data_IF_590320505317
#
_entry.id   IF_590320505317
#
_cell.length_a   1.000
_cell.length_b   1.000
_cell.length_c   1.000
_cell.angle_alpha   90.00
_cell.angle_beta   90.00
_cell.angle_gamma   90.00
#
_symmetry.space_group_name_H-M   'P 1'
#
loop_
_entity.id
_entity.type
_entity.pdbx_description
1 polymer ?
#
# COMPACT_ATOMS: atom_id res chain seq x y z
N UNK A 1 -1.34 16.54 14.79
CA UNK A 1 -1.56 14.94 14.17
C UNK A 1 -2.54 14.99 13.65
N UNK A 2 -2.20 14.96 12.35
CA UNK A 2 -3.31 14.72 11.17
C UNK A 2 -3.37 13.12 11.11
N UNK A 3 -4.67 12.18 11.12
CA UNK A 3 -4.85 11.32 10.62
C UNK A 3 -5.90 10.91 9.85
N UNK A 4 -5.96 9.50 9.80
CA UNK A 4 -7.27 9.22 8.77
C UNK A 4 -8.03 9.66 8.64
N UNK A 5 -8.84 9.40 10.24
CA UNK A 5 -9.74 9.90 11.34
C UNK A 5 -10.06 11.47 10.92
N UNK A 6 -9.19 12.12 11.25
CA UNK A 6 -9.57 13.46 11.20
C UNK A 6 -9.31 14.00 9.45
N UNK A 7 -9.13 13.44 8.59
CA UNK A 7 -9.94 13.40 6.67
C UNK A 7 -10.77 12.62 6.47
N UNK A 8 -11.74 12.29 7.75
CA UNK A 8 -12.81 11.87 7.17
C UNK A 8 -13.96 11.90 6.42
N UNK A 9 -13.95 13.85 6.53
CA UNK A 9 -15.13 14.84 5.88
C UNK A 9 -14.56 14.97 5.20
N UNK A 10 -13.39 15.08 4.19
CA UNK A 10 -13.25 15.70 2.43
C UNK A 10 -13.73 14.30 1.99
N UNK A 11 -14.41 15.19 1.09
CA UNK A 11 -15.25 14.22 0.00
C UNK A 11 -14.33 13.11 -0.96
N UNK A 12 -14.13 12.11 -1.23
CA UNK A 12 -13.34 11.09 -1.88
C UNK A 12 -13.84 9.94 -2.45
N UNK A 13 -12.84 9.03 -3.17
CA UNK A 13 -13.60 7.98 -3.86
C UNK A 13 -14.66 7.36 -3.26
N UNK A 14 -15.74 6.99 -4.52
CA UNK A 14 -16.70 6.51 -3.70
C UNK A 14 -17.86 7.59 -2.95
N UNK A 15 -17.69 8.90 -2.41
CA UNK A 15 -18.43 9.69 -2.02
C UNK A 15 -19.28 11.04 -2.87
N UNK A 16 -18.60 11.01 -4.33
CA UNK A 16 -19.00 12.25 -5.12
C UNK A 16 -17.72 12.94 -5.20
N UNK A 17 -16.86 12.79 -4.69
CA UNK A 17 -15.43 13.85 -4.46
C UNK A 17 -14.58 13.53 -5.85
N UNK A 18 -13.86 14.61 -6.30
CA UNK A 18 -13.26 14.55 -7.33
C UNK A 18 -11.45 14.61 -7.22
N UNK A 19 -10.36 14.01 -7.32
CA UNK A 19 -9.52 13.23 -6.95
C UNK A 19 -8.81 14.49 -6.76
N UNK A 20 -8.68 15.98 -7.30
CA UNK A 20 -8.16 17.13 -7.58
C UNK A 20 -8.10 18.27 -6.61
N UNK A 21 -9.78 18.21 -6.53
CA UNK A 21 -9.98 18.64 -5.28
C UNK A 21 -9.89 17.81 -3.86
N UNK A 22 -9.62 17.15 -3.79
CA UNK A 22 -9.23 16.26 -2.69
C UNK A 22 -7.75 16.42 -1.93
N UNK A 23 -6.72 16.43 -3.27
CA UNK A 23 -5.23 16.61 -3.41
C UNK A 23 -5.01 18.16 -3.06
N UNK A 24 -5.91 18.97 -3.60
CA UNK A 24 -5.98 20.37 -3.05
C UNK A 24 -6.20 20.93 -1.86
N UNK A 25 -7.03 20.12 -0.97
CA UNK A 25 -7.52 20.23 0.44
C UNK A 25 -5.83 20.66 1.06
N UNK A 26 -5.61 21.63 2.07
CA UNK A 26 -5.01 22.32 2.87
C UNK A 26 -4.12 20.99 3.62
N UNK A 27 -4.83 19.93 4.59
CA UNK A 27 -4.85 19.26 5.10
C UNK A 27 -4.66 17.82 4.35
N UNK A 28 -4.61 17.75 3.25
CA UNK A 28 -3.97 16.64 2.60
C UNK A 28 -2.54 17.26 1.44
N UNK A 29 -2.97 18.67 0.97
CA UNK A 29 -1.51 19.05 0.58
C UNK A 29 -0.25 19.14 1.70
N UNK A 30 -0.81 19.80 2.82
CA UNK A 30 0.38 19.56 3.78
C UNK A 30 1.54 18.66 3.67
N UNK A 31 1.01 17.15 3.57
CA UNK A 31 1.66 15.94 3.90
C UNK A 31 2.96 16.03 2.96
N UNK A 32 2.96 16.67 1.78
CA UNK A 32 3.94 16.82 0.70
C UNK A 32 4.35 15.15 0.39
N UNK A 33 3.44 14.10 0.34
CA UNK A 33 3.41 12.87 -0.31
C UNK A 33 3.32 12.66 -1.45
N UNK A 34 3.85 11.70 -1.91
CA UNK A 34 3.99 11.42 -3.03
C UNK A 34 2.46 11.10 -4.05
N UNK A 35 2.22 11.41 -5.23
CA UNK A 35 0.77 11.48 -5.76
C UNK A 35 0.39 9.69 -5.72
N UNK A 36 1.45 8.91 -5.97
CA UNK A 36 0.82 7.50 -6.01
C UNK A 36 0.17 7.22 -4.78
N UNK A 37 0.92 7.56 -3.91
CA UNK A 37 0.47 7.18 -2.37
C UNK A 37 -1.06 8.33 -2.04
N UNK A 38 -1.28 9.30 -2.44
CA UNK A 38 -2.34 10.16 -1.64
C UNK A 38 -3.86 9.27 -2.84
N UNK A 39 -3.35 9.25 -3.78
CA UNK A 39 -3.91 8.02 -4.40
C UNK A 39 -4.40 6.70 -4.23
N UNK A 40 -3.84 6.08 -4.35
CA UNK A 40 -4.25 5.12 -3.88
C UNK A 40 -4.03 4.14 -2.69
N UNK A 41 -3.86 5.07 -1.24
CA UNK A 41 -3.72 4.84 -0.20
C UNK A 41 -5.18 5.79 0.27
N UNK A 42 -4.88 7.44 0.45
CA UNK A 42 -5.73 8.47 1.10
C UNK A 42 -7.16 8.59 0.39
N UNK A 43 -6.67 8.93 -0.94
CA UNK A 43 -8.06 8.19 -1.74
C UNK A 43 -8.81 7.46 -1.83
N UNK A 44 -8.50 6.08 -2.41
CA UNK A 44 -9.14 5.27 -2.74
C UNK A 44 -9.26 4.08 -1.48
N UNK A 45 -8.69 4.42 -0.26
CA UNK A 45 -9.00 3.47 0.80
C UNK A 45 -9.58 4.25 2.18
N UNK A 46 -9.12 5.67 2.08
CA UNK A 46 -8.76 6.74 3.40
C UNK A 46 -10.37 6.24 3.91
N UNK A 47 -11.38 6.04 3.50
CA UNK A 47 -12.64 5.68 4.44
C UNK A 47 -13.55 4.07 4.15
N UNK A 48 -12.84 3.14 4.07
CA UNK A 48 -12.57 1.63 3.68
C UNK A 48 -12.51 1.79 4.97
N UNK A 49 -13.91 0.94 6.01
CA UNK A 49 -13.86 0.48 7.63
C UNK A 49 -12.39 0.16 7.87
N UNK A 50 -12.56 -1.08 7.25
CA UNK A 50 -11.08 -1.65 7.73
C UNK A 50 -9.92 -1.33 7.40
N UNK A 51 -9.44 -0.70 6.60
CA UNK A 51 -8.47 0.51 6.72
C UNK A 51 -8.35 1.61 7.77
N UNK A 52 -9.40 2.45 8.32
CA UNK A 52 -9.61 2.57 9.30
C UNK A 52 -9.71 2.29 10.49
N UNK A 53 -10.14 1.02 10.45
CA UNK A 53 -9.46 0.06 11.83
C UNK A 53 -8.04 -0.03 12.17
N UNK A 54 -7.28 -0.31 10.96
CA UNK A 54 -6.17 -0.59 10.94
C UNK A 54 -4.84 0.68 11.42
N UNK A 55 -5.42 1.65 10.47
CA UNK A 55 -4.46 2.91 9.86
C UNK A 55 -5.08 4.23 10.20
N UNK A 56 -6.72 4.22 11.04
CA UNK A 56 -7.81 5.27 11.39
C UNK A 56 -6.53 6.51 12.09
N UNK A 57 -5.84 6.15 13.26
CA UNK A 57 -5.49 6.97 14.19
C UNK A 57 -3.14 6.91 13.85
N UNK A 58 -2.85 6.31 12.62
CA UNK A 58 -1.33 6.69 12.15
C UNK A 58 -1.80 8.13 11.96
N UNK A 59 -0.26 8.67 12.99
CA UNK A 59 -0.51 10.32 12.65
C UNK A 59 0.59 10.55 11.33
N UNK A 60 -0.17 10.87 10.41
CA UNK A 60 0.43 10.55 8.81
C UNK A 60 1.59 12.13 8.86
N UNK A 61 1.68 13.33 9.72
CA UNK A 61 2.57 14.31 8.99
C UNK A 61 3.65 13.77 10.32
N UNK A 62 4.11 12.35 10.50
CA UNK A 62 5.31 11.61 10.99
C UNK A 62 6.11 10.67 9.93
N UNK A 63 5.55 10.43 8.56
CA UNK A 63 5.75 9.66 7.92
C UNK A 63 6.42 9.95 6.66
N UNK A 64 7.26 9.72 6.20
CA UNK A 64 8.43 9.75 5.31
C UNK A 64 8.48 8.82 4.26
N UNK A 65 8.09 9.25 3.07
CA UNK A 65 8.25 7.62 1.97
C UNK A 65 9.75 8.03 1.13
N UNK A 66 10.12 6.61 1.00
CA UNK A 66 11.22 5.66 -0.09
C UNK A 66 10.29 5.10 -0.72
N UNK A 67 10.77 5.29 -2.20
CA UNK A 67 11.14 4.30 -2.81
C UNK A 67 12.13 3.40 -2.80
N UNK A 68 11.98 2.12 -2.42
CA UNK A 68 13.02 0.79 -2.00
C UNK A 68 12.65 -0.24 -3.03
N UNK A 69 13.61 -0.85 -3.48
CA UNK A 69 13.79 -2.14 -4.21
C UNK A 69 14.53 -2.87 -3.25
N UNK A 70 13.00 -3.95 -2.74
CA UNK A 70 13.05 -5.25 -2.07
C UNK A 70 13.39 -6.32 -2.30
N UNK A 71 14.11 -7.22 -1.79
CA UNK A 71 14.27 -8.73 -2.33
C UNK A 71 12.69 -9.56 -1.90
N UNK A 72 12.24 -9.89 -3.23
CA UNK A 72 11.27 -11.02 -3.35
C UNK A 72 11.11 -12.01 -2.06
N UNK A 73 12.32 -12.78 -1.62
CA UNK A 73 11.66 -13.33 -0.53
C UNK A 73 11.93 -12.69 0.67
N UNK A 74 11.82 -11.33 0.95
CA UNK A 74 11.68 -10.68 2.18
C UNK A 74 10.17 -10.30 1.64
N UNK A 75 9.83 -10.02 0.77
CA UNK A 75 7.88 -9.56 0.56
C UNK A 75 7.00 -10.06 0.70
N UNK A 76 7.52 -11.77 0.08
CA UNK A 76 6.15 -12.80 0.03
C UNK A 76 6.28 -13.15 1.63
N UNK A 77 7.00 -13.19 2.56
CA UNK A 77 6.48 -12.89 3.79
C UNK A 77 5.96 -11.80 4.58
N UNK A 78 6.29 -10.44 4.48
CA UNK A 78 5.40 -9.71 5.31
C UNK A 78 3.72 -9.76 5.35
N UNK A 79 3.34 -8.95 6.86
CA UNK A 79 2.06 -9.16 7.07
C UNK A 79 1.29 -7.84 6.26
N UNK A 80 -0.32 -7.96 6.46
CA UNK A 80 -0.41 -6.84 6.55
C UNK A 80 -1.47 -6.57 7.62
N UNK A 81 -2.45 -5.21 7.52
CA UNK A 81 -3.21 -5.27 8.59
C UNK A 81 -3.99 -6.38 8.73
N UNK A 82 -4.96 -6.29 10.20
CA UNK A 82 -5.34 -7.49 10.69
C UNK A 82 -6.75 -7.39 10.30
N UNK A 83 -7.76 -6.41 10.04
CA UNK A 83 -8.56 -6.51 9.52
C UNK A 83 -8.83 -6.87 8.16
N UNK A 84 -7.72 -7.35 7.34
CA UNK A 84 -8.01 -7.71 5.97
C UNK A 84 -6.62 -8.95 5.65
N UNK A 85 -6.50 -9.49 7.03
CA UNK A 85 -5.40 -10.48 7.16
C UNK A 85 -5.04 -11.86 6.47
N UNK A 86 -6.27 -12.42 6.07
CA UNK A 86 -6.57 -13.09 4.98
C UNK A 86 -6.34 -13.30 3.47
N UNK A 87 -6.87 -11.74 3.12
CA UNK A 87 -7.36 -11.40 1.62
C UNK A 87 -5.62 -11.55 0.74
N UNK A 88 -4.67 -11.73 1.68
CA UNK A 88 -3.37 -11.27 0.59
C UNK A 88 -3.56 -13.67 0.24
N UNK A 89 -3.62 -13.91 1.39
CA UNK A 89 -3.72 -15.49 0.93
C UNK A 89 -4.77 -16.11 0.19
N UNK A 90 -5.80 -15.45 0.36
CA UNK A 90 -7.21 -15.80 -0.72
C UNK A 90 -6.67 -15.30 -2.03
N UNK A 91 -6.06 -14.05 -2.44
CA UNK A 91 -5.78 -13.29 -3.78
C UNK A 91 -4.39 -15.01 -4.31
N UNK A 92 -3.78 -15.71 -3.60
CA UNK A 92 -2.23 -16.27 -4.00
C UNK A 92 -2.81 -17.55 -4.05
N UNK A 93 -4.32 -17.83 -3.82
CA UNK A 93 -5.08 -19.28 -4.52
C UNK A 93 -5.32 -18.60 -5.99
N UNK A 94 -5.30 -17.83 -6.12
CA UNK A 94 -6.19 -17.51 -7.21
C UNK A 94 -5.36 -16.39 -8.22
N UNK A 95 -4.04 -16.40 -8.53
CA UNK A 95 -3.48 -15.16 -8.92
C UNK A 95 -3.33 -15.25 -10.51
N UNK A 96 -3.50 -16.21 -11.10
CA UNK A 96 -3.35 -16.04 -12.65
C UNK A 96 -4.89 -15.26 -12.60
N UNK A 97 -5.96 -15.85 -12.22
CA UNK A 97 -7.77 -15.07 -11.67
C UNK A 97 -7.23 -13.44 -11.64
N UNK A 98 -6.34 -13.13 -10.91
CA UNK A 98 -6.05 -11.79 -10.50
C UNK A 98 -5.37 -11.19 -11.58
N UNK A 99 -4.50 -11.61 -12.04
CA UNK A 99 -4.01 -11.38 -13.02
C UNK A 99 -4.56 -10.88 -14.52
N UNK A 100 -5.33 -11.88 -14.80
CA UNK A 100 -6.65 -11.40 -16.16
C UNK A 100 -7.66 -10.31 -15.71
N UNK A 101 -8.15 -10.28 -14.22
CA UNK A 101 -9.01 -9.18 -13.97
C UNK A 101 -8.63 -8.05 -13.81
N UNK A 102 -7.23 -7.78 -13.63
CA UNK A 102 -6.38 -6.85 -13.57
C UNK A 102 -6.05 -6.15 -14.85
N UNK A 103 -5.67 -7.25 -15.99
CA UNK A 103 -5.15 -6.98 -17.01
C UNK A 103 -6.23 -6.50 -18.16
N UNK A 104 -7.66 -6.73 -18.06
CA UNK A 104 -9.19 -6.39 -18.37
C UNK A 104 -8.78 -4.73 -18.29
N UNK A 105 -8.40 -4.04 -17.60
CA UNK A 105 -8.59 -2.38 -16.91
C UNK A 105 -7.03 -2.26 -16.68
N UNK A 106 -6.11 -2.86 -16.92
CA UNK A 106 -5.14 -2.33 -17.18
C UNK A 106 -4.03 -3.43 -17.98
N UNK A 107 -4.30 -3.53 -19.86
CA UNK A 107 -3.53 -4.48 -20.51
C UNK A 107 -2.07 -4.74 -20.10
N UNK A 108 -1.52 -3.63 -19.68
CA UNK A 108 0.17 -3.98 -18.90
C UNK A 108 0.47 -4.73 -17.65
N UNK A 109 -0.37 -5.32 -17.05
CA UNK A 109 -0.15 -6.14 -16.00
C UNK A 109 0.01 -7.06 -16.37
N UNK A 110 -0.40 -8.02 -17.13
CA UNK A 110 -0.04 -9.21 -17.91
C UNK A 110 1.14 -9.49 -17.93
N UNK A 111 1.79 -8.12 -19.30
CA UNK A 111 2.97 -8.24 -19.58
C UNK A 111 4.11 -8.03 -18.67
N UNK A 112 3.73 -7.33 -17.64
CA UNK A 112 4.25 -7.21 -16.31
C UNK A 112 4.75 -8.30 -15.60
N UNK A 113 3.83 -9.22 -15.21
CA UNK A 113 3.71 -10.68 -14.76
C UNK A 113 4.50 -11.49 -15.41
N UNK A 114 4.52 -11.74 -16.93
CA UNK A 114 5.06 -12.80 -17.60
C UNK A 114 6.25 -12.74 -18.03
N UNK A 115 6.51 -11.01 -18.62
CA UNK A 115 8.22 -10.49 -19.09
C UNK A 115 8.91 -10.11 -17.70
N UNK A 116 8.69 -9.46 -17.00
CA UNK A 116 9.49 -8.74 -15.78
C UNK A 116 9.09 -9.60 -14.40
N UNK A 117 7.78 -10.37 -14.54
CA UNK A 117 8.24 -10.84 -13.34
C UNK A 117 7.54 -10.32 -11.82
N UNK A 118 6.90 -9.07 -12.03
CA UNK A 118 6.72 -8.49 -11.00
C UNK A 118 5.35 -7.06 -11.28
N UNK A 119 5.33 -6.09 -10.73
CA UNK A 119 4.04 -5.53 -11.33
C UNK A 119 4.43 -4.14 -11.57
N UNK A 120 3.29 -3.25 -12.31
CA UNK A 120 3.07 -2.15 -12.84
C UNK A 120 3.46 -0.92 -12.00
N UNK A 121 2.34 -1.17 -10.92
CA UNK A 121 2.49 0.02 -10.19
C UNK A 121 2.96 -0.43 -8.42
N UNK A 122 3.71 0.20 -7.80
CA UNK A 122 4.38 0.49 -7.09
C UNK A 122 3.57 0.36 -5.61
N UNK A 123 3.36 -0.97 -4.90
CA UNK A 123 3.10 -1.35 -3.43
C UNK A 123 3.08 -0.30 -2.46
N UNK A 124 2.24 -0.41 -1.44
CA UNK A 124 2.66 0.70 -0.50
C UNK A 124 3.17 -0.02 1.23
N UNK A 125 3.87 0.01 1.31
CA UNK A 125 4.65 -0.69 2.55
C UNK A 125 4.86 0.22 3.93
N UNK A 126 4.53 0.39 5.33
CA UNK A 126 4.54 1.02 5.79
C UNK A 126 5.27 0.12 7.56
N UNK A 127 6.50 1.24 7.47
CA UNK A 127 6.89 0.54 8.91
C UNK A 127 5.89 0.34 9.88
N UNK A 128 5.67 -0.67 10.94
CA UNK A 128 4.99 -1.14 12.02
C UNK A 128 5.04 0.17 12.87
N UNK A 129 5.96 0.38 13.00
CA UNK A 129 6.36 0.93 14.30
C UNK A 129 5.91 2.62 14.06
N UNK A 130 5.36 2.96 13.19
CA UNK A 130 3.97 4.18 12.93
C UNK A 130 2.49 3.86 13.67
N UNK A 131 2.42 2.50 13.35
CA UNK A 131 0.84 2.63 14.08
C UNK A 131 1.28 2.24 15.16
N UNK A 132 1.76 1.18 15.84
CA UNK A 132 2.43 0.99 17.47
C UNK A 132 3.90 0.76 17.44
N UNK A 133 4.56 1.91 18.35
CA UNK A 133 6.27 1.61 18.91
C UNK A 133 6.56 0.58 19.13
N UNK A 134 5.76 -0.18 19.69
CA UNK A 134 6.46 -1.53 20.12
C UNK A 134 6.53 -2.86 18.88
N UNK A 135 5.45 -2.56 17.71
CA UNK A 135 5.98 -3.28 16.53
C UNK A 135 7.04 -2.93 15.33
N UNK A 136 7.86 -3.96 15.05
CA UNK A 136 8.92 -3.89 14.04
C UNK A 136 8.55 -4.17 12.99
N UNK A 137 9.68 -3.86 11.80
CA UNK A 137 9.56 -4.44 10.07
C UNK A 137 8.77 -3.81 9.47
N UNK A 138 7.76 -4.16 8.47
CA UNK A 138 7.35 -3.59 7.30
C UNK A 138 6.19 -4.68 7.07
N UNK A 139 5.04 -3.75 7.06
CA UNK A 139 3.40 -4.45 6.69
C UNK A 139 2.29 -4.03 4.81
N UNK A 140 2.28 -4.56 4.44
CA UNK A 140 1.64 -4.26 3.24
C UNK A 140 0.39 -3.47 3.76
N UNK A 141 0.10 -2.00 3.59
CA UNK A 141 -1.16 -1.15 3.56
C UNK A 141 -1.60 -1.16 2.44
N UNK A 142 -1.45 -1.14 1.16
CA UNK A 142 -1.90 -1.21 0.38
C UNK A 142 -1.33 -2.10 -1.08
N UNK A 143 -1.80 -2.63 -1.75
CA UNK A 143 -1.27 -3.60 -3.03
C UNK A 143 -1.93 -4.57 -2.44
N UNK A 144 -2.65 -5.46 -1.78
CA UNK A 144 -2.90 -6.77 -1.63
C UNK A 144 -2.89 -7.72 -2.86
N UNK A 145 -3.45 -7.48 -3.80
CA UNK A 145 -3.92 -8.06 -5.14
C UNK A 145 -2.83 -8.27 -5.80
N UNK A 146 -1.81 -7.54 -5.49
CA UNK A 146 -0.61 -8.12 -6.27
C UNK A 146 0.62 -8.70 -5.37
N UNK A 147 0.32 -8.58 -3.59
CA UNK A 147 1.17 -9.33 -2.97
C UNK A 147 0.98 -10.63 -2.83
N UNK A 148 -0.86 -11.12 -3.44
CA UNK A 148 -1.32 -12.39 -3.64
C UNK A 148 -0.66 -12.62 -4.77
N UNK A 149 -0.53 -11.79 -6.09
CA UNK A 149 -0.24 -12.40 -7.18
C UNK A 149 1.30 -13.04 -6.85
N UNK A 150 2.15 -11.99 -6.34
CA UNK A 150 3.73 -12.18 -5.83
C UNK A 150 3.62 -13.99 -5.04
N UNK A 151 2.80 -14.10 -3.84
CA UNK A 151 3.06 -14.61 -3.29
C UNK A 151 2.59 -16.81 -3.91
N UNK A 152 1.28 -16.39 -4.81
CA UNK A 152 0.81 -17.25 -5.44
C UNK A 152 1.95 -18.04 -6.58
N UNK A 153 2.91 -16.91 -6.97
CA UNK A 153 4.11 -17.31 -8.14
C UNK A 153 4.92 -18.02 -7.35
N UNK A 154 5.46 -17.29 -6.69
CA UNK A 154 6.31 -17.70 -6.37
C UNK A 154 6.06 -19.21 -5.42
N UNK A 155 4.87 -19.32 -4.83
CA UNK A 155 4.61 -20.84 -4.38
C UNK A 155 4.75 -21.75 -5.87
N UNK A 156 4.51 -21.09 -6.84
CA UNK A 156 4.19 -22.09 -7.71
C UNK A 156 6.02 -22.11 -8.51
N UNK A 157 6.38 -21.80 -7.94
CA UNK A 157 7.85 -21.78 -8.53
C UNK A 157 8.09 -20.94 -9.80
N UNK A 158 7.19 -20.10 -10.43
CA UNK A 158 6.92 -19.17 -11.70
C UNK A 158 7.94 -18.36 -11.23
N UNK A 159 8.40 -17.89 -12.29
CA UNK A 159 9.98 -16.95 -12.44
C UNK A 159 9.39 -15.71 -12.05
N UNK A 160 9.82 -15.04 -10.63
CA UNK A 160 9.72 -13.54 -10.59
C UNK A 160 11.12 -12.59 -10.80
N UNK A 161 11.33 -11.21 -10.74
CA UNK A 161 11.62 -10.50 -10.51
C UNK A 161 12.59 -10.97 -8.87
N UNK A 162 13.91 -10.67 -9.21
CA UNK A 162 14.44 -10.67 -7.77
C UNK A 162 14.46 -10.07 -6.36
N UNK A 163 13.66 -8.49 -7.43
CA UNK A 163 13.61 -7.23 -6.06
C UNK A 163 12.37 -7.04 -6.86
N UNK A 164 11.72 -6.08 -5.79
CA UNK A 164 10.68 -4.91 -6.60
C UNK A 164 10.59 -4.08 -6.07
N UNK A 165 10.23 -3.25 -6.89
CA UNK A 165 9.86 -1.35 -6.80
C UNK A 165 8.80 -1.24 -5.77
N UNK A 166 8.85 -0.38 -4.51
CA UNK A 166 7.70 -0.42 -3.21
C UNK A 166 7.81 0.78 -2.88
N UNK A 167 6.37 1.46 -2.67
CA UNK A 167 6.73 2.40 -1.49
C UNK A 167 6.64 2.15 0.03
N UNK A 168 7.88 2.71 0.81
CA UNK A 168 8.09 2.48 2.21
C UNK A 168 7.57 3.54 2.60
N UNK A 169 7.04 4.05 3.62
CA UNK A 169 6.47 4.81 4.57
C UNK A 169 7.04 4.66 6.04
N UNK A 170 8.12 5.30 6.71
CA UNK A 170 8.71 5.37 7.81
C UNK A 170 8.68 6.60 8.92
N UNK A 171 8.08 6.43 10.14
CA UNK A 171 8.37 7.66 11.04
C UNK A 171 9.25 8.13 10.77
N UNK A 172 9.21 9.60 11.20
CA UNK A 172 10.86 10.28 11.07
C UNK A 172 10.61 10.46 12.79
N UNK A 173 11.80 9.97 13.42
CA UNK A 173 12.07 9.90 15.11
C UNK A 173 12.63 11.91 15.19
N UNK A 174 11.82 11.82 15.73
CA UNK A 174 12.07 13.20 16.12
C UNK A 174 13.66 12.83 16.92
N UNK A 175 15.09 13.39 16.42
CA UNK A 175 15.77 13.13 17.36
C UNK A 175 15.98 14.29 18.33
N UNK A 176 15.46 13.61 19.18
CA UNK A 176 15.41 14.39 21.05
C UNK A 176 16.76 14.79 20.50
N UNK A 177 16.64 16.12 20.62
CA UNK A 177 17.80 17.40 20.90
C UNK A 177 18.45 17.03 22.47
N UNK A 178 19.42 16.23 22.85
CA UNK A 178 20.39 16.19 24.39
C UNK A 178 20.39 17.51 24.43
#
# INVERSE_FOLDING_TARGET
>A
MLTLHSLSDIPRAGSGGEYETFRRNDQVSMLDWPDDILRDWLWDHGRHVPFLADYGTVDLTTIRWTCEAIATATLVGLPTGPSEAELIAENAQNHEHWIGTRDYAHPEVRTAWEQDGTWVRRPILLDRSAIDTDLRGLQVVEGRTRFGILRGRHAAGIALAQTHSVWVGRPVHSSGGK
#
